data_IF_009937176129
#
_entry.id   IF_009937176129
#
_cell.length_a   1.000
_cell.length_b   1.000
_cell.length_c   1.000
_cell.angle_alpha   90.00
_cell.angle_beta   90.00
_cell.angle_gamma   90.00
#
_symmetry.space_group_name_H-M   'P 1'
#
loop_
_entity.id
_entity.type
_entity.pdbx_description
1 polymer ?
#
# COMPACT_ATOMS: atom_id res chain seq x y z
N UNK A 1 12.86 -4.56 -4.78
CA UNK A 1 11.55 -3.39 -4.31
C UNK A 1 12.16 -2.07 -4.76
N UNK A 2 10.89 -1.77 -5.63
CA UNK A 2 11.44 0.25 -5.70
C UNK A 2 10.50 0.90 -4.54
N UNK A 3 10.91 2.02 -4.20
CA UNK A 3 9.88 3.04 -3.57
C UNK A 3 9.59 4.17 -3.65
N UNK A 4 8.56 3.98 -3.89
CA UNK A 4 7.37 5.37 -4.71
C UNK A 4 7.38 6.27 -3.19
N UNK A 5 7.46 7.69 -3.46
CA UNK A 5 7.38 9.10 -3.15
C UNK A 5 6.07 8.85 -2.99
N UNK A 6 4.95 8.62 -3.73
CA UNK A 6 3.50 9.07 -3.89
C UNK A 6 3.16 8.17 -4.66
N UNK A 7 2.82 8.31 -5.85
CA UNK A 7 2.49 7.40 -6.49
C UNK A 7 3.51 7.20 -7.80
N UNK A 8 3.20 6.09 -8.75
CA UNK A 8 4.17 5.84 -9.95
C UNK A 8 4.02 7.01 -10.71
N UNK A 9 3.12 7.76 -11.08
CA UNK A 9 3.19 9.08 -11.85
C UNK A 9 4.28 9.94 -11.65
N UNK A 10 3.44 10.92 -9.83
CA UNK A 10 4.86 11.56 -9.41
C UNK A 10 6.16 11.28 -9.65
N UNK A 11 6.44 9.83 -9.13
CA UNK A 11 7.57 9.63 -9.03
C UNK A 11 8.55 9.57 -10.73
N UNK A 12 7.56 9.35 -11.80
CA UNK A 12 7.96 9.28 -13.42
C UNK A 12 8.39 11.14 -13.65
N UNK A 13 7.73 11.80 -12.84
CA UNK A 13 7.40 13.01 -13.62
C UNK A 13 9.16 13.45 -12.95
N UNK A 14 9.43 14.41 -14.06
CA UNK A 14 11.23 15.18 -13.68
C UNK A 14 10.78 16.50 -12.65
N UNK A 15 9.63 16.86 -12.30
CA UNK A 15 9.42 17.62 -11.32
C UNK A 15 9.25 17.02 -9.76
N UNK A 16 8.59 15.83 -9.78
CA UNK A 16 8.84 14.94 -8.34
C UNK A 16 10.62 14.69 -8.03
N UNK A 17 10.80 14.06 -9.04
CA UNK A 17 12.30 13.52 -8.97
C UNK A 17 13.88 14.83 -8.60
N UNK A 18 13.19 15.83 -8.96
CA UNK A 18 13.84 16.83 -8.44
C UNK A 18 13.54 18.02 -7.31
N UNK A 19 12.55 17.49 -6.61
CA UNK A 19 12.03 18.47 -5.54
C UNK A 19 11.80 17.07 -4.67
N UNK A 20 11.50 16.02 -4.62
CA UNK A 20 11.59 15.37 -3.65
C UNK A 20 12.70 14.36 -3.15
N UNK A 21 13.03 14.28 -2.04
CA UNK A 21 14.50 13.13 -1.97
C UNK A 21 13.87 12.09 -1.13
N UNK A 22 14.35 10.84 -1.79
CA UNK A 22 14.36 9.44 -1.08
C UNK A 22 15.60 9.31 -0.75
N UNK A 23 14.79 9.88 0.89
CA UNK A 23 16.19 9.38 2.05
C UNK A 23 15.68 7.83 2.82
N UNK A 24 16.48 6.79 2.79
CA UNK A 24 16.66 5.86 3.17
C UNK A 24 17.64 5.78 4.68
N UNK A 25 17.39 4.86 5.75
CA UNK A 25 18.10 4.10 6.60
C UNK A 25 18.21 2.87 6.23
N UNK A 26 19.64 2.34 6.87
CA UNK A 26 19.74 0.70 6.49
C UNK A 26 20.23 0.22 8.27
N UNK A 27 19.51 -0.71 8.72
CA UNK A 27 19.95 -1.30 10.14
C UNK A 27 19.93 -2.81 9.63
N UNK A 28 21.11 -3.57 10.02
CA UNK A 28 21.22 -4.76 9.17
C UNK A 28 20.31 -5.28 7.78
N UNK A 29 19.30 -5.93 8.15
CA UNK A 29 18.44 -6.57 7.13
C UNK A 29 17.29 -5.53 6.76
N UNK A 30 17.31 -4.52 7.66
CA UNK A 30 15.94 -3.29 6.89
C UNK A 30 16.41 -1.99 6.33
N UNK A 31 15.42 -1.85 5.51
CA UNK A 31 15.56 -0.80 4.88
C UNK A 31 14.56 0.00 4.83
N UNK A 32 14.62 1.80 5.44
CA UNK A 32 13.73 2.03 5.71
C UNK A 32 13.71 3.58 4.40
N UNK A 33 12.76 3.35 4.02
CA UNK A 33 12.15 5.11 3.26
C UNK A 33 11.61 5.90 3.68
N UNK A 34 12.44 7.19 4.39
CA UNK A 34 12.07 7.86 5.67
C UNK A 34 11.29 9.25 4.68
N UNK A 35 10.65 9.28 3.32
CA UNK A 35 10.67 10.33 2.81
C UNK A 35 9.16 11.07 3.04
N UNK A 36 9.07 12.15 3.05
CA UNK A 36 7.83 12.52 3.40
C UNK A 36 6.87 13.04 2.75
N UNK A 37 5.60 12.65 2.84
CA UNK A 37 4.34 12.86 2.12
C UNK A 37 4.00 14.45 1.97
N UNK A 38 2.91 15.13 1.79
CA UNK A 38 2.78 16.76 1.60
C UNK A 38 1.67 16.48 2.51
N UNK A 39 0.65 15.68 2.56
CA UNK A 39 -0.41 15.58 4.06
C UNK A 39 -0.30 14.68 5.04
N UNK A 40 0.69 13.26 4.75
CA UNK A 40 0.79 12.61 5.58
C UNK A 40 2.77 12.68 6.08
N UNK A 41 3.04 13.25 6.91
CA UNK A 41 4.54 13.26 7.58
C UNK A 41 5.35 12.32 8.44
N UNK A 42 4.14 11.55 8.69
CA UNK A 42 4.63 10.60 10.28
C UNK A 42 4.65 9.29 9.86
N UNK A 43 4.60 8.93 8.60
CA UNK A 43 5.15 7.39 7.90
C UNK A 43 6.16 7.47 7.69
N UNK A 44 6.75 5.81 7.06
CA UNK A 44 7.72 5.25 6.58
C UNK A 44 7.19 4.18 5.62
N UNK A 45 8.24 3.99 4.82
CA UNK A 45 8.49 2.40 4.10
C UNK A 45 9.49 1.51 5.20
N UNK A 46 9.61 0.31 5.36
CA UNK A 46 9.96 -0.68 5.55
C UNK A 46 10.56 -1.87 4.13
N UNK A 47 11.37 -2.75 4.52
CA UNK A 47 11.60 -3.70 3.49
C UNK A 47 12.88 -4.33 4.25
N UNK A 48 12.26 -5.60 4.60
CA UNK A 48 13.41 -6.67 5.45
C UNK A 48 13.23 -7.83 5.44
N UNK A 49 14.38 -8.59 5.79
CA UNK A 49 14.52 -9.93 5.91
C UNK A 49 14.94 -10.49 7.35
N UNK A 50 14.30 -11.69 7.33
CA UNK A 50 14.60 -12.61 8.69
C UNK A 50 16.05 -13.06 8.70
N UNK A 51 16.73 -12.68 7.78
CA UNK A 51 18.42 -13.16 7.54
C UNK A 51 19.13 -11.95 7.56
N UNK A 52 20.45 -12.55 7.77
CA UNK A 52 21.65 -11.78 7.73
C UNK A 52 21.79 -11.23 6.15
N UNK A 53 22.04 -10.24 5.90
CA UNK A 53 22.41 -10.15 4.14
C UNK A 53 23.63 -9.68 4.42
N UNK A 54 23.68 -10.41 3.10
CA UNK A 54 25.69 -10.72 2.51
C UNK A 54 26.07 -9.20 2.19
N UNK A 55 25.09 -8.62 1.37
CA UNK A 55 25.18 -6.96 0.83
C UNK A 55 23.80 -6.05 0.60
N UNK A 56 23.99 -5.23 0.15
CA UNK A 56 22.37 -4.21 -0.13
C UNK A 56 22.58 -3.41 -0.83
N UNK A 57 21.86 -2.89 -1.88
CA UNK A 57 21.71 -1.29 -2.37
C UNK A 57 20.31 -0.85 -2.13
N UNK A 58 20.33 0.49 -1.82
CA UNK A 58 19.02 1.10 -1.43
C UNK A 58 19.43 2.54 -2.88
N UNK A 59 20.77 2.46 -3.60
CA UNK A 59 20.40 3.79 -5.09
C UNK A 59 19.96 2.84 -6.28
N UNK A 60 19.13 3.63 -6.80
CA UNK A 60 18.70 2.80 -8.04
C UNK A 60 19.83 2.49 -9.00
N UNK A 61 20.73 3.92 -9.43
CA UNK A 61 21.78 3.50 -9.97
C UNK A 61 22.95 2.85 -9.63
N UNK A 62 23.14 2.33 -8.43
CA UNK A 62 24.22 1.65 -8.37
C UNK A 62 23.88 0.23 -8.25
N UNK A 63 22.38 -0.25 -7.74
CA UNK A 63 22.35 -1.41 -8.71
C UNK A 63 21.46 -1.61 -9.95
N UNK A 64 21.26 -0.49 -10.65
CA UNK A 64 20.62 -1.16 -11.88
C UNK A 64 21.65 -0.74 -12.91
N UNK A 65 23.01 0.10 -12.63
CA UNK A 65 23.64 0.79 -13.49
C UNK A 65 23.00 2.05 -14.16
N UNK A 66 23.74 3.38 -14.10
CA UNK A 66 22.97 4.54 -14.41
C UNK A 66 22.57 4.42 -16.01
N UNK A 67 22.42 3.58 -17.05
CA UNK A 67 22.17 3.34 -18.25
C UNK A 67 21.52 1.59 -18.21
N UNK A 68 21.18 1.25 -17.31
CA UNK A 68 20.90 -0.11 -16.91
C UNK A 68 18.80 0.28 -16.27
N UNK A 69 18.95 -1.10 -16.58
CA UNK A 69 17.17 -0.81 -16.15
C UNK A 69 17.33 -2.26 -15.10
N UNK A 70 15.90 -2.91 -14.29
CA UNK A 70 15.74 -3.68 -13.51
C UNK A 70 15.16 -5.20 -14.50
N UNK A 71 15.31 -5.32 -15.69
CA UNK A 71 15.56 -6.48 -16.62
C UNK A 71 17.01 -6.69 -16.69
N UNK A 72 18.12 -6.00 -16.57
CA UNK A 72 19.06 -6.08 -16.53
C UNK A 72 20.15 -5.80 -15.25
N UNK A 73 19.76 -5.65 -14.19
CA UNK A 73 20.73 -4.60 -13.15
C UNK A 73 22.53 -5.13 -13.38
N UNK A 74 22.99 -4.38 -13.25
CA UNK A 74 24.72 -4.21 -12.96
C UNK A 74 25.11 -5.46 -11.85
N UNK A 75 24.12 -4.72 -10.27
CA UNK A 75 24.51 -5.42 -9.23
C UNK A 75 24.46 -7.14 -9.47
N UNK A 76 23.52 -7.33 -10.08
CA UNK A 76 23.16 -8.77 -10.53
C UNK A 76 24.16 -9.41 -11.50
N UNK A 77 24.21 -8.65 -12.52
CA UNK A 77 25.36 -9.12 -13.38
C UNK A 77 27.27 -9.24 -12.29
N UNK A 78 27.48 -8.80 -11.61
CA UNK A 78 28.61 -8.57 -10.38
C UNK A 78 28.24 -9.91 -9.90
N UNK A 79 27.15 -10.23 -9.07
CA UNK A 79 26.63 -10.60 -8.10
C UNK A 79 26.76 -10.24 -7.02
N UNK A 80 26.83 -9.27 -6.65
CA UNK A 80 26.53 -8.46 -5.51
C UNK A 80 26.17 -7.59 -5.48
N UNK A 81 25.73 -6.42 -4.30
CA UNK A 81 25.13 -5.27 -4.13
C UNK A 81 26.67 -4.51 -3.72
N UNK A 82 26.49 -3.11 -3.70
CA UNK A 82 27.86 -1.77 -3.14
C UNK A 82 27.67 -1.44 -2.13
N UNK A 83 26.27 -2.23 -1.30
CA UNK A 83 26.03 -1.73 0.20
C UNK A 83 25.81 0.00 -0.20
N UNK A 84 25.06 0.75 -1.50
CA UNK A 84 24.77 1.99 -1.38
C UNK A 84 23.69 2.32 -0.79
N UNK A 85 23.30 3.80 -0.53
CA UNK A 85 22.86 4.53 0.45
C UNK A 85 22.37 5.46 -0.15
N UNK A 86 20.77 5.92 -0.34
CA UNK A 86 20.49 6.45 -1.45
C UNK A 86 20.19 7.85 -0.66
N UNK A 87 20.67 8.88 -1.43
CA UNK A 87 20.30 10.34 -1.35
C UNK A 87 19.69 11.03 -2.73
N UNK A 88 18.19 10.59 -2.85
CA UNK A 88 17.50 11.58 -4.13
C UNK A 88 16.97 10.46 -4.23
N UNK A 89 16.08 10.36 -5.94
CA UNK A 89 14.75 10.07 -6.20
C UNK A 89 14.78 8.55 -6.45
N UNK A 90 13.73 7.87 -6.37
CA UNK A 90 13.51 6.72 -6.17
C UNK A 90 14.37 5.62 -6.03
N UNK A 91 14.48 5.40 -4.46
CA UNK A 91 15.31 4.22 -3.97
C UNK A 91 14.80 2.91 -3.91
N UNK A 92 15.73 2.09 -4.08
CA UNK A 92 15.41 0.57 -4.21
C UNK A 92 15.66 -0.28 -2.84
N UNK A 93 15.23 -0.99 -2.32
CA UNK A 93 15.48 -1.83 -1.55
C UNK A 93 16.17 -3.71 -2.43
N UNK A 94 17.03 -3.69 -2.02
CA UNK A 94 17.93 -4.62 -2.83
C UNK A 94 18.71 -5.86 -1.61
N UNK A 95 18.33 -6.46 -1.52
CA UNK A 95 19.00 -7.66 -0.95
C UNK A 95 19.91 -8.64 -1.44
N UNK A 96 20.92 -9.12 -1.60
CA UNK A 96 22.05 -9.52 -1.41
C UNK A 96 22.59 -11.02 -0.70
N UNK A 97 22.27 -11.82 -0.92
CA UNK A 97 22.27 -13.48 0.20
C UNK A 97 23.32 -14.30 -0.34
N UNK A 98 24.06 -14.82 -0.19
CA UNK A 98 25.45 -15.79 -0.44
C UNK A 98 24.66 -17.38 0.61
N UNK A 99 23.96 -18.00 0.00
CA UNK A 99 23.77 -19.44 0.82
C UNK A 99 24.28 -20.33 -0.02
N UNK A 100 25.18 -21.26 0.45
CA UNK A 100 25.69 -22.87 0.37
C UNK A 100 24.63 -23.66 0.91
N UNK A 101 23.77 -24.52 0.20
CA UNK A 101 22.93 -26.10 0.45
C UNK A 101 23.50 -26.93 0.28
N UNK A 102 23.45 -27.99 1.74
CA UNK A 102 23.93 -29.44 1.39
C UNK A 102 22.85 -29.78 0.58
N UNK A 103 23.20 -31.16 0.18
CA UNK A 103 22.29 -32.19 -0.94
C UNK A 103 20.72 -32.48 -0.14
N UNK A 104 19.30 -32.09 -0.20
CA UNK A 104 18.37 -32.17 0.28
C UNK A 104 18.38 -31.34 1.53
N UNK A 105 19.02 -30.20 1.29
CA UNK A 105 18.38 -29.00 2.59
C UNK A 105 17.76 -28.08 1.98
N UNK A 106 16.92 -27.72 2.82
CA UNK A 106 15.71 -26.56 2.43
C UNK A 106 16.11 -25.44 2.94
N UNK A 107 16.18 -24.26 2.79
CA UNK A 107 16.33 -22.53 3.83
C UNK A 107 14.98 -21.92 3.33
N UNK A 108 14.73 -21.19 4.33
CA UNK A 108 13.90 -20.37 4.24
C UNK A 108 14.19 -19.24 4.59
N UNK A 109 13.78 -18.02 3.79
CA UNK A 109 14.25 -16.93 3.74
C UNK A 109 12.54 -15.98 3.72
N UNK A 110 12.34 -15.29 5.00
CA UNK A 110 11.17 -14.42 5.04
C UNK A 110 11.36 -12.81 4.48
N UNK A 111 10.79 -12.40 3.84
CA UNK A 111 11.06 -10.68 3.21
C UNK A 111 9.45 -10.21 3.51
N UNK A 112 10.01 -8.94 4.22
CA UNK A 112 8.48 -8.36 4.73
C UNK A 112 8.37 -6.82 3.97
N UNK A 113 7.79 -6.12 3.40
CA UNK A 113 7.33 -5.10 2.87
C UNK A 113 6.12 -4.39 3.92
N UNK A 114 6.38 -3.21 4.74
CA UNK A 114 5.62 -2.46 5.58
C UNK A 114 5.65 -0.79 5.23
N UNK A 115 4.35 -0.76 5.54
CA UNK A 115 3.91 1.12 6.12
C UNK A 115 3.77 1.16 7.12
N UNK A 116 4.11 2.24 8.01
CA UNK A 116 4.75 2.69 9.36
C UNK A 116 3.98 4.00 9.38
N UNK A 117 2.98 3.87 10.06
CA UNK A 117 2.41 5.79 10.40
C UNK A 117 2.73 5.27 12.19
N UNK A 118 3.40 6.52 12.33
CA UNK A 118 3.89 6.97 13.81
C UNK A 118 2.82 7.83 14.50
N UNK A 119 2.55 8.24 15.37
CA UNK A 119 1.81 9.24 15.86
C UNK A 119 2.31 10.72 15.03
N UNK A 120 1.33 11.62 15.26
CA UNK A 120 1.79 12.96 14.71
C UNK A 120 3.18 13.35 15.59
N UNK A 121 4.16 14.00 14.90
CA UNK A 121 5.20 14.52 15.37
C UNK A 121 6.04 13.10 16.24
N UNK A 122 6.34 12.22 15.60
CA UNK A 122 7.01 10.63 16.62
C UNK A 122 7.51 10.34 15.17
N UNK A 123 7.27 10.64 13.95
CA UNK A 123 8.00 10.01 12.84
C UNK A 123 9.85 9.90 13.13
N UNK A 124 10.67 10.94 14.27
CA UNK A 124 11.84 10.26 14.14
C UNK A 124 12.19 10.83 16.09
N UNK A 125 12.88 9.72 16.20
CA UNK A 125 13.25 9.87 17.34
C UNK A 125 14.47 10.69 18.13
N UNK A 126 15.27 10.92 16.91
CA UNK A 126 15.84 12.13 16.97
C UNK A 126 16.53 12.75 15.34
N UNK A 127 17.35 13.96 15.70
CA UNK A 127 17.28 14.25 14.19
C UNK A 127 17.49 13.44 13.16
N UNK A 128 16.44 13.47 12.07
CA UNK A 128 17.09 12.98 11.20
C UNK A 128 17.01 11.50 10.90
N UNK A 129 16.54 10.38 12.38
CA UNK A 129 17.02 9.14 12.55
C UNK A 129 15.09 8.50 12.27
N UNK A 130 14.20 8.40 11.86
CA UNK A 130 13.37 7.58 12.50
C UNK A 130 12.82 6.86 14.01
N UNK A 131 12.09 7.11 13.83
CA UNK A 131 11.67 6.14 15.33
C UNK A 131 11.18 4.31 15.16
N UNK A 132 11.73 3.56 14.70
CA UNK A 132 11.64 2.48 14.32
C UNK A 132 10.78 1.41 15.18
N UNK A 133 10.18 1.59 16.23
CA UNK A 133 9.66 0.82 17.45
C UNK A 133 8.49 0.32 16.43
N UNK A 134 7.51 0.59 16.07
CA UNK A 134 6.62 0.26 15.56
C UNK A 134 6.92 -0.82 14.33
N UNK A 135 8.03 -0.32 13.81
CA UNK A 135 8.71 -1.23 12.50
C UNK A 135 9.32 -2.51 13.11
N UNK A 136 9.80 -2.84 14.15
CA UNK A 136 10.91 -3.43 14.80
C UNK A 136 9.57 -4.31 15.60
N UNK A 137 8.18 -4.09 16.39
CA UNK A 137 7.29 -5.06 16.59
C UNK A 137 6.51 -5.70 15.44
N UNK A 138 6.56 -4.96 13.88
CA UNK A 138 5.95 -5.37 13.21
C UNK A 138 6.67 -6.88 12.67
N UNK A 139 8.52 -6.13 12.52
CA UNK A 139 9.17 -7.44 11.83
C UNK A 139 9.18 -9.04 12.81
N UNK A 140 9.15 -8.17 14.14
CA UNK A 140 8.84 -9.73 15.38
C UNK A 140 7.69 -10.42 15.41
N UNK A 141 6.36 -10.10 14.62
CA UNK A 141 5.41 -10.50 14.40
C UNK A 141 5.52 -11.69 13.30
N UNK A 142 6.34 -11.01 12.21
CA UNK A 142 6.67 -12.32 11.14
C UNK A 142 8.04 -12.46 10.56
N UNK A 143 8.58 -12.87 12.19
CA UNK A 143 9.81 -13.16 12.11
C UNK A 143 10.15 -14.96 11.58
N UNK A 144 9.43 -15.59 11.84
CA UNK A 144 9.65 -17.39 11.99
C UNK A 144 8.45 -17.91 10.90
N UNK A 145 9.18 -18.81 10.17
CA UNK A 145 7.82 -18.80 8.71
C UNK A 145 6.40 -19.53 9.64
N UNK A 146 6.51 -20.17 11.19
CA UNK A 146 5.28 -20.30 11.87
C UNK A 146 4.61 -19.48 12.08
N UNK A 147 4.87 -18.12 12.41
CA UNK A 147 4.18 -16.64 12.66
C UNK A 147 3.66 -16.50 11.06
N UNK A 148 4.40 -16.74 9.78
CA UNK A 148 3.47 -16.00 8.79
C UNK A 148 2.66 -17.32 8.53
N UNK A 149 2.71 -18.63 8.62
CA UNK A 149 1.76 -19.30 8.69
C UNK A 149 0.42 -19.25 9.22
N UNK A 150 0.63 -18.55 10.65
CA UNK A 150 -0.41 -18.31 11.39
C UNK A 150 -0.65 -17.40 11.10
N UNK A 151 -0.26 -16.08 10.65
CA UNK A 151 -1.37 -15.20 10.25
C UNK A 151 -1.31 -15.24 8.42
N UNK A 152 -1.37 -16.36 7.57
CA UNK A 152 -1.34 -16.54 6.48
C UNK A 152 -3.20 -17.12 6.88
N UNK A 153 -3.22 -17.87 7.57
CA UNK A 153 -4.43 -18.86 7.90
C UNK A 153 -5.60 -17.78 8.58
N UNK A 154 -5.13 -16.92 9.39
CA UNK A 154 -5.83 -16.19 10.23
C UNK A 154 -6.38 -15.16 9.45
N UNK A 155 -5.61 -14.66 7.97
CA UNK A 155 -5.82 -13.74 6.97
C UNK A 155 -7.12 -14.60 5.53
N UNK A 156 -6.86 -16.08 5.83
CA UNK A 156 -7.80 -16.83 4.91
C UNK A 156 -9.16 -17.08 5.82
N UNK A 157 -9.09 -17.31 6.97
CA UNK A 157 -10.45 -17.17 8.13
C UNK A 157 -11.10 -15.83 7.73
N UNK A 158 -10.63 -14.73 8.00
CA UNK A 158 -11.37 -13.38 8.05
C UNK A 158 -11.97 -13.63 6.58
N UNK A 159 -11.51 -13.87 5.47
CA UNK A 159 -11.96 -13.54 4.20
C UNK A 159 -13.09 -14.55 4.08
N UNK A 160 -12.90 -15.77 4.48
CA UNK A 160 -13.94 -16.96 4.61
C UNK A 160 -14.81 -16.40 5.68
N UNK A 161 -14.82 -15.92 6.10
CA UNK A 161 -16.11 -15.68 7.04
C UNK A 161 -16.52 -14.46 6.40
N UNK A 162 -16.15 -13.04 5.86
CA UNK A 162 -16.45 -12.25 5.10
C UNK A 162 -17.14 -12.09 4.31
N UNK A 163 -17.28 -13.67 3.61
CA UNK A 163 -17.59 -13.87 2.27
C UNK A 163 -18.59 -14.97 2.37
N UNK A 164 -18.91 -15.45 3.55
CA UNK A 164 -19.80 -16.23 3.80
C UNK A 164 -21.03 -15.60 4.40
N UNK A 165 -21.18 -14.07 4.26
CA UNK A 165 -22.45 -13.34 4.49
C UNK A 165 -23.21 -13.32 3.34
N UNK A 166 -23.02 -14.12 2.17
CA UNK A 166 -24.16 -13.98 0.91
C UNK A 166 -23.09 -15.37 -0.22
N UNK A 167 -23.67 -16.53 0.00
CA UNK A 167 -23.42 -17.53 -1.04
C UNK A 167 -24.87 -18.47 -1.65
N UNK A 168 -23.77 -18.27 -3.16
CA UNK A 168 -24.80 -18.79 -4.29
C UNK A 168 -24.14 -20.33 -4.21
N UNK A 169 -25.76 -21.47 -4.58
CA UNK A 169 -25.55 -22.82 -5.07
C UNK A 169 -26.44 -23.11 -5.94
N UNK A 170 -26.22 -22.74 -7.63
CA UNK A 170 -26.63 -22.68 -8.33
C UNK A 170 -26.68 -24.66 -9.16
N UNK A 171 -25.72 -24.69 -9.07
CA UNK A 171 -24.83 -25.87 -9.62
C UNK A 171 -24.39 -25.61 -11.11
N UNK A 172 -24.16 -24.12 -11.23
CA UNK A 172 -23.08 -23.57 -12.29
C UNK A 172 -22.01 -23.57 -11.78
N UNK A 173 -20.61 -23.75 -11.57
CA UNK A 173 -19.92 -23.22 -10.62
C UNK A 173 -19.26 -22.00 -11.14
N UNK A 174 -19.23 -22.11 -12.39
CA UNK A 174 -18.98 -20.38 -12.63
C UNK A 174 -19.63 -19.30 -11.88
N UNK A 175 -20.82 -18.80 -12.48
CA UNK A 175 -21.70 -18.30 -11.16
C UNK A 175 -21.66 -18.78 -10.08
N UNK A 176 -21.56 -19.69 -9.72
CA UNK A 176 -21.55 -19.56 -7.90
C UNK A 176 -20.72 -19.19 -7.58
N UNK A 177 -18.99 -18.93 -8.01
CA UNK A 177 -18.13 -18.41 -8.03
C UNK A 177 -18.22 -16.70 -8.32
N UNK A 178 -18.85 -16.55 -9.37
CA UNK A 178 -18.48 -15.32 -9.68
C UNK A 178 -19.38 -14.46 -8.48
N UNK A 179 -20.72 -14.73 -7.75
CA UNK A 179 -21.64 -14.28 -6.87
C UNK A 179 -20.85 -14.37 -5.40
N UNK A 180 -20.43 -15.68 -4.86
CA UNK A 180 -20.56 -15.81 -3.69
C UNK A 180 -18.59 -15.47 -3.48
N UNK A 181 -18.41 -15.24 -4.11
CA UNK A 181 -16.57 -14.93 -3.96
C UNK A 181 -16.47 -13.36 -4.79
N UNK A 182 -16.31 -13.39 -6.34
CA UNK A 182 -15.73 -12.18 -7.22
C UNK A 182 -16.36 -10.79 -6.64
N UNK A 183 -17.36 -10.81 -6.96
CA UNK A 183 -18.78 -10.02 -6.91
C UNK A 183 -18.27 -9.20 -5.31
N UNK A 184 -18.66 -10.14 -4.44
CA UNK A 184 -18.05 -9.63 -3.12
C UNK A 184 -16.89 -8.86 -3.04
N UNK A 185 -15.96 -10.30 -3.32
CA UNK A 185 -14.09 -9.31 -3.50
C UNK A 185 -14.34 -7.63 -3.89
N UNK A 186 -15.03 -8.01 -5.63
CA UNK A 186 -15.33 -6.40 -5.64
C UNK A 186 -16.09 -5.22 -5.68
N UNK A 187 -16.90 -5.19 -4.76
CA UNK A 187 -17.90 -4.39 -4.12
C UNK A 187 -16.53 -4.21 -2.96
N UNK A 188 -15.98 -5.21 -2.17
CA UNK A 188 -15.37 -4.67 -1.09
C UNK A 188 -13.48 -3.69 -1.73
N UNK A 189 -13.62 -4.11 -2.85
CA UNK A 189 -12.38 -3.15 -3.62
C UNK A 189 -12.86 -1.83 -3.55
N UNK A 190 -14.11 -1.79 -4.29
CA UNK A 190 -14.38 -0.77 -4.56
C UNK A 190 -15.03 0.55 -3.22
N UNK A 191 -15.13 -0.19 -1.88
CA UNK A 191 -15.70 0.67 -1.10
C UNK A 191 -13.98 1.11 -0.37
N UNK A 192 -13.54 0.31 -0.39
CA UNK A 192 -12.06 1.23 0.44
C UNK A 192 -11.61 2.06 -0.76
N UNK A 193 -11.41 1.54 -1.81
CA UNK A 193 -10.67 2.83 -2.94
C UNK A 193 -11.39 3.80 -3.25
N UNK A 194 -12.41 3.62 -2.91
CA UNK A 194 -13.66 5.08 -3.53
C UNK A 194 -13.41 5.21 -5.32
N UNK A 195 -13.43 4.00 -5.81
CA UNK A 195 -13.13 4.29 -7.41
C UNK A 195 -12.04 4.61 -7.26
N UNK A 196 -10.88 5.14 -6.49
CA UNK A 196 -9.07 5.43 -7.07
C UNK A 196 -8.76 3.85 -8.06
N UNK A 197 -8.74 3.22 -8.08
CA UNK A 197 -8.50 1.97 -8.56
C UNK A 197 -8.41 1.72 -9.77
N UNK A 198 -8.64 2.51 -10.45
CA UNK A 198 -8.62 2.47 -11.82
C UNK A 198 -7.46 4.01 -12.15
N UNK A 199 -6.39 3.52 -12.91
CA UNK A 199 -5.54 4.46 -13.50
C UNK A 199 -6.04 5.37 -14.51
N UNK A 200 -7.03 4.43 -15.22
CA UNK A 200 -7.60 4.85 -16.88
C UNK A 200 -9.05 5.77 -16.34
N UNK A 201 -9.57 5.20 -15.50
CA UNK A 201 -10.99 5.51 -15.75
C UNK A 201 -10.66 7.21 -14.60
N UNK A 202 -10.18 7.38 -13.28
CA UNK A 202 -10.67 7.80 -12.84
C UNK A 202 -8.99 8.56 -11.93
N UNK A 203 -8.21 8.20 -12.29
CA UNK A 203 -6.70 8.96 -11.85
C UNK A 203 -6.14 8.37 -10.38
N UNK A 204 -5.48 8.87 -9.76
CA UNK A 204 -4.92 8.26 -8.77
C UNK A 204 -4.97 10.14 -7.87
N UNK A 205 -5.87 9.77 -6.67
CA UNK A 205 -6.14 10.83 -5.49
C UNK A 205 -7.43 11.23 -5.99
N UNK A 206 -8.53 10.82 -6.47
CA UNK A 206 -9.94 11.10 -6.80
C UNK A 206 -10.37 10.75 -5.75
N UNK A 207 -11.45 12.03 -5.09
CA UNK A 207 -12.25 12.20 -3.85
C UNK A 207 -13.20 10.57 -4.21
N UNK A 208 -13.63 10.67 -2.69
CA UNK A 208 -15.47 10.19 -2.92
C UNK A 208 -16.59 11.23 -3.40
N UNK A 209 -16.69 10.74 -4.90
CA UNK A 209 -18.50 11.45 -5.49
C UNK A 209 -19.77 11.05 -4.30
N UNK A 210 -20.26 12.07 -3.89
CA UNK A 210 -21.24 11.65 -3.08
C UNK A 210 -22.42 10.31 -3.53
N UNK A 211 -22.83 10.87 -4.53
CA UNK A 211 -24.00 9.70 -5.68
C UNK A 211 -23.03 8.05 -5.84
N UNK A 212 -21.53 8.29 -6.45
CA UNK A 212 -20.86 7.16 -6.37
C UNK A 212 -20.83 6.00 -5.76
N UNK A 213 -20.59 7.01 -3.74
CA UNK A 213 -20.24 6.50 -2.80
C UNK A 213 -21.29 6.17 -2.39
N UNK A 214 -22.51 6.50 -2.44
CA UNK A 214 -24.00 6.11 -2.02
C UNK A 214 -24.81 4.51 -2.76
N UNK A 215 -23.96 4.92 -4.01
CA UNK A 215 -23.88 3.40 -4.70
C UNK A 215 -23.42 2.22 -4.55
N UNK A 216 -22.13 2.79 -4.25
CA UNK A 216 -20.74 1.64 -3.53
C UNK A 216 -21.49 1.01 -2.60
N UNK A 217 -21.86 1.92 -1.92
CA UNK A 217 -22.49 0.98 -0.45
C UNK A 217 -23.26 -0.14 -0.25
N UNK A 218 -24.09 -0.17 -1.64
CA UNK A 218 -25.40 -1.00 -1.71
C UNK A 218 -24.65 -2.35 -1.68
N UNK A 219 -23.30 -2.54 -2.52
CA UNK A 219 -22.52 -3.90 -2.96
C UNK A 219 -21.95 -4.34 -1.27
N UNK A 220 -21.77 -3.18 -0.71
CA UNK A 220 -21.05 -3.42 0.90
C UNK A 220 -21.64 -3.57 1.98
N UNK A 221 -22.88 -3.08 2.38
CA UNK A 221 -23.23 -3.18 3.41
C UNK A 221 -23.45 -4.40 4.67
N UNK A 222 -23.90 -5.34 3.34
CA UNK A 222 -23.94 -7.08 4.46
C UNK A 222 -22.64 -7.41 4.63
N UNK A 223 -21.52 -7.13 4.14
CA UNK A 223 -20.33 -7.85 4.50
C UNK A 223 -19.57 -6.97 5.89
N UNK A 224 -19.66 -5.53 5.97
CA UNK A 224 -19.51 -5.51 7.30
C UNK A 224 -20.31 -3.90 7.37
N UNK A 225 -21.14 -4.15 7.76
CA UNK A 225 -22.54 -3.01 8.40
C UNK A 225 -21.56 -1.91 9.25
N UNK A 226 -21.14 -2.25 10.26
CA UNK A 226 -20.34 -0.60 10.97
C UNK A 226 -19.58 0.15 10.21
N UNK A 227 -18.79 -0.50 9.35
CA UNK A 227 -18.03 0.39 8.39
C UNK A 227 -19.13 1.15 7.44
N UNK A 228 -20.01 -0.10 7.08
CA UNK A 228 -21.02 1.09 6.00
C UNK A 228 -22.04 2.17 6.73
N UNK A 229 -22.13 1.50 7.93
CA UNK A 229 -22.59 3.10 8.49
C UNK A 229 -21.69 4.31 8.65
N UNK A 230 -20.35 3.89 9.27
CA UNK A 230 -19.43 5.21 9.43
C UNK A 230 -19.67 5.72 8.30
N UNK A 231 -19.19 5.13 7.01
CA UNK A 231 -19.32 5.81 5.52
C UNK A 231 -20.46 6.50 5.30
N UNK A 232 -21.78 6.35 5.32
CA UNK A 232 -23.10 7.04 5.27
C UNK A 232 -23.10 8.09 6.01
N UNK A 233 -22.25 7.69 7.36
CA UNK A 233 -22.43 9.33 7.90
C UNK A 233 -21.32 10.25 7.85
N UNK A 234 -20.04 9.67 6.67
CA UNK A 234 -19.31 10.29 5.90
C UNK A 234 -19.73 11.04 5.25
N UNK A 235 -20.56 10.51 4.50
CA UNK A 235 -21.09 11.23 3.21
C UNK A 235 -22.10 11.95 3.56
N UNK A 236 -22.98 11.87 4.41
CA UNK A 236 -23.80 12.67 4.84
C UNK A 236 -23.37 14.16 5.69
N UNK A 237 -21.82 13.89 6.24
CA UNK A 237 -21.17 15.35 6.39
C UNK A 237 -21.02 16.39 5.61
N UNK A 238 -21.01 15.55 4.39
CA UNK A 238 -20.40 16.25 3.46
C UNK A 238 -22.28 16.91 2.35
N UNK A 239 -23.11 17.02 2.78
CA UNK A 239 -24.51 17.39 2.43
C UNK A 239 -24.55 18.54 3.41
N UNK A 240 -24.71 19.89 2.14
CA UNK A 240 -25.60 21.39 2.68
C UNK A 240 -26.85 21.25 3.30
N UNK A 241 -27.63 22.30 4.32
CA UNK A 241 -28.64 22.49 4.61
C UNK A 241 -29.93 22.37 3.60
N UNK A 242 -29.46 23.22 2.35
CA UNK A 242 -30.24 23.10 1.43
C UNK A 242 -30.42 21.65 0.55
N UNK A 243 -30.22 20.36 0.99
CA UNK A 243 -30.04 19.18 0.35
C UNK A 243 -28.81 18.93 -0.99
N UNK A 244 -28.37 19.70 -1.31
CA UNK A 244 -27.09 19.73 -1.95
C UNK A 244 -25.81 19.26 -1.31
N UNK A 245 -24.79 18.84 -2.20
CA UNK A 245 -24.03 18.19 -1.86
C UNK A 245 -22.62 18.18 -2.36
N UNK A 246 -21.69 18.10 -1.56
CA UNK A 246 -19.90 18.10 -2.74
C UNK A 246 -19.40 17.06 -3.98
N UNK A 247 -19.82 17.61 -5.03
CA UNK A 247 -19.41 17.15 -6.08
C UNK A 247 -18.29 15.46 -6.05
N UNK A 248 -17.02 16.35 -5.46
CA UNK A 248 -16.05 15.19 -4.66
C UNK A 248 -15.79 15.73 -3.10
N UNK A 249 -15.37 15.35 -2.85
CA UNK A 249 -13.95 15.08 -1.10
C UNK A 249 -13.16 14.48 -0.64
N UNK A 250 -12.41 15.01 -0.26
CA UNK A 250 -11.24 14.06 0.23
C UNK A 250 -10.84 13.71 1.79
N UNK A 251 -11.14 12.42 1.94
CA UNK A 251 -11.58 12.46 3.38
C UNK A 251 -10.29 12.79 4.11
N UNK A 252 -8.71 12.69 3.60
CA UNK A 252 -7.40 12.61 4.31
C UNK A 252 -7.22 13.97 4.31
N UNK A 253 -7.51 15.11 3.38
CA UNK A 253 -7.04 16.54 3.19
C UNK A 253 -8.21 17.66 3.36
N UNK A 254 -9.48 16.75 3.63
CA UNK A 254 -10.56 17.46 3.58
C UNK A 254 -10.93 18.50 2.11
N UNK A 255 -10.36 18.33 1.51
CA UNK A 255 -10.44 19.38 0.38
C UNK A 255 -11.41 19.01 -0.32
N UNK A 256 -12.24 19.69 -1.09
CA UNK A 256 -13.58 19.27 -1.69
C UNK A 256 -13.62 20.26 -2.84
N UNK A 257 -13.79 19.70 -3.86
CA UNK A 257 -13.72 20.42 -5.26
C UNK A 257 -15.65 21.00 -5.03
N UNK A 258 -15.50 22.17 -5.56
CA UNK A 258 -16.42 23.43 -5.01
C UNK A 258 -17.89 22.78 -6.66
N UNK A 259 -17.98 21.88 -7.22
CA UNK A 259 -18.95 21.69 -8.17
C UNK A 259 -19.97 20.92 -7.20
N UNK A 260 -20.92 21.89 -6.65
CA UNK A 260 -22.47 21.27 -5.79
C UNK A 260 -22.96 20.28 -7.18
N UNK A 261 -22.66 19.26 -6.79
CA UNK A 261 -23.98 18.23 -7.89
C UNK A 261 -25.56 18.42 -7.14
N UNK A 262 -25.83 18.52 -8.33
CA UNK A 262 -27.99 18.72 -7.92
C UNK A 262 -27.94 17.02 -8.21
N UNK A 263 -28.68 16.04 -7.94
CA UNK A 263 -28.63 14.82 -7.85
C UNK A 263 -30.08 15.08 -9.02
N UNK A 264 -30.54 16.54 -9.52
CA UNK A 264 -31.74 16.69 -9.98
C UNK A 264 -30.99 16.84 -11.40
N UNK A 265 -30.06 17.32 -11.90
CA UNK A 265 -29.48 17.48 -12.86
C UNK A 265 -29.06 16.96 -13.99
N UNK A 266 -28.91 15.02 -13.49
CA UNK A 266 -28.90 14.03 -14.49
C UNK A 266 -30.20 13.45 -15.13
N UNK A 267 -30.38 14.57 -16.33
CA UNK A 267 -31.89 14.23 -17.14
C UNK A 267 -30.97 13.36 -18.38
#
# INVERSE_FOLDING_TARGET
VEFCLWDAMDDSSNFQRNFSTGEVEVVESAIYHKTEYRERRDHYAVFWANAPVTSFDTSRDAFCGVYGGPAAPEAVKAGHCSNSIAHGWAPVGAHHFHLTLAPGEKKSIIFGLGYIENPVGEKFSAPGIINKARAEAMMARYATDAQVDAARRALADYWQELLSGWQLTSGEEKLDRMVSLWNQYQCMVTFNMSRSASYYESGIGRGMGFRDSCQDLLGFVHMIPSRARERILDIAATQFEDGSAYHQYQPLTKNCLLYTSDAADDK
#
